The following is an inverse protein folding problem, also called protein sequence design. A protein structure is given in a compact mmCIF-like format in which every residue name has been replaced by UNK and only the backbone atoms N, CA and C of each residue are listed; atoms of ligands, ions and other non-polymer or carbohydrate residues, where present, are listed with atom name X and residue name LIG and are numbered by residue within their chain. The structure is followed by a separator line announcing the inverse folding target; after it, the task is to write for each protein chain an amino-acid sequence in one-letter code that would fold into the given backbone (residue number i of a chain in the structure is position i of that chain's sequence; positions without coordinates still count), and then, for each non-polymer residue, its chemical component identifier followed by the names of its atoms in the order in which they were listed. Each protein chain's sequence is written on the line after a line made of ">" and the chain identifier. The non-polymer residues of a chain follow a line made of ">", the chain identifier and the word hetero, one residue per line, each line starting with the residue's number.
data_IF_886439737826
#
_entry.id   IF_886439737826
#
_cell.length_a   1.000
_cell.length_b   1.000
_cell.length_c   1.000
_cell.angle_alpha   90.00
_cell.angle_beta   90.00
_cell.angle_gamma   90.00
#
_symmetry.space_group_name_H-M   'P 1'
#
loop_
_entity.id
_entity.type
_entity.pdbx_description
1 polymer ?
#
# COMPACT_ATOMS: atom_id res chain seq x y z
N UNK A 1 6.43 -7.68 -20.17
CA UNK A 1 7.36 -6.53 -19.92
C UNK A 1 8.30 -6.36 -20.62
N UNK A 2 10.07 -7.32 -20.51
CA UNK A 2 11.08 -6.85 -21.47
C UNK A 2 10.74 -6.89 -22.43
N UNK A 3 9.90 -7.62 -23.53
CA UNK A 3 9.69 -7.69 -24.75
C UNK A 3 8.36 -6.67 -24.78
N UNK A 4 8.26 -6.07 -24.14
CA UNK A 4 6.99 -4.89 -24.53
C UNK A 4 7.58 -3.59 -24.31
N UNK A 5 8.81 -3.52 -23.79
CA UNK A 5 9.77 -2.70 -23.91
C UNK A 5 10.66 -2.41 -25.26
N UNK A 6 11.36 -3.90 -24.98
CA UNK A 6 11.91 -4.02 -26.52
C UNK A 6 10.99 -3.48 -28.00
N UNK A 7 9.65 -3.36 -27.80
CA UNK A 7 8.96 -3.41 -29.03
C UNK A 7 8.26 -1.36 -28.95
N UNK A 8 9.27 -0.76 -28.32
CA UNK A 8 9.29 0.45 -28.33
C UNK A 8 9.91 1.11 -29.53
N UNK A 9 10.77 0.01 -29.91
CA UNK A 9 11.98 0.66 -31.25
C UNK A 9 12.54 2.15 -30.95
N UNK A 10 13.10 2.35 -29.70
CA UNK A 10 14.13 3.68 -29.66
C UNK A 10 14.98 3.19 -29.33
N UNK A 11 16.19 4.21 -28.94
CA UNK A 11 17.71 3.97 -29.74
C UNK A 11 17.69 3.77 -27.99
N UNK A 12 17.47 4.52 -26.84
CA UNK A 12 17.45 4.81 -25.66
C UNK A 12 16.07 5.68 -25.11
N UNK A 13 16.15 5.44 -24.19
CA UNK A 13 14.66 5.72 -23.16
C UNK A 13 14.96 5.70 -21.49
N UNK A 14 14.77 6.91 -20.78
CA UNK A 14 14.15 7.02 -19.37
C UNK A 14 13.06 7.05 -19.10
N UNK A 15 12.06 5.91 -18.36
CA UNK A 15 11.10 6.74 -18.08
C UNK A 15 10.64 6.29 -17.02
N UNK A 16 10.10 7.03 -16.19
CA UNK A 16 9.52 6.68 -14.82
C UNK A 16 8.55 6.55 -14.80
N UNK A 17 8.14 5.26 -13.76
CA UNK A 17 6.63 4.82 -13.84
C UNK A 17 6.78 3.62 -12.55
N UNK A 18 5.60 2.80 -12.50
CA UNK A 18 5.39 1.94 -11.45
C UNK A 18 5.33 0.73 -12.16
N UNK A 19 5.49 -0.05 -11.46
CA UNK A 19 5.29 -1.76 -12.08
C UNK A 19 3.93 -1.95 -10.71
N UNK A 20 3.23 -2.46 -11.14
CA UNK A 20 1.59 -3.20 -10.52
C UNK A 20 1.54 -4.41 -10.60
N UNK A 21 0.66 -5.41 -9.92
CA UNK A 21 -0.27 -6.40 -10.44
C UNK A 21 -1.68 -5.92 -10.68
N UNK A 22 -2.32 -6.39 -11.47
CA UNK A 22 -3.83 -6.09 -11.56
C UNK A 22 -4.80 -7.53 -10.60
N UNK A 23 -5.43 -6.71 -9.96
CA UNK A 23 -6.86 -7.74 -9.36
C UNK A 23 -7.77 -8.52 -10.73
N UNK A 24 -8.74 -9.12 -10.46
CA UNK A 24 -9.74 -9.79 -11.34
C UNK A 24 -10.25 -7.91 -11.81
N UNK A 25 -10.65 -7.11 -11.42
CA UNK A 25 -11.20 -6.22 -11.45
C UNK A 25 -10.28 -5.04 -12.29
N UNK A 26 -9.03 -5.36 -12.42
CA UNK A 26 -8.11 -4.11 -13.42
C UNK A 26 -7.60 -3.56 -12.26
N UNK A 27 -7.56 -3.39 -10.87
CA UNK A 27 -7.25 -2.65 -9.91
C UNK A 27 -5.95 -2.47 -9.59
N UNK A 28 -4.84 -1.73 -9.34
CA UNK A 28 -4.02 -2.08 -8.69
C UNK A 28 -3.74 -2.47 -7.30
N UNK A 29 -3.15 -3.75 -7.10
CA UNK A 29 -3.21 -4.71 -5.82
C UNK A 29 -1.29 -4.64 -5.26
N UNK A 30 -0.80 -4.31 -4.37
CA UNK A 30 0.40 -4.23 -4.03
C UNK A 30 0.59 -5.74 -3.08
N UNK A 31 -0.58 -6.40 -2.73
CA UNK A 31 -0.67 -7.68 -2.17
C UNK A 31 -0.41 -8.63 -3.41
N UNK A 32 -1.14 -8.53 -4.10
CA UNK A 32 -0.83 -9.70 -5.72
C UNK A 32 0.59 -9.19 -6.22
N UNK A 33 1.07 -8.14 -6.28
CA UNK A 33 2.80 -7.81 -6.15
C UNK A 33 3.43 -8.40 -5.41
N UNK A 34 3.44 -8.50 -4.29
CA UNK A 34 4.07 -9.57 -3.31
C UNK A 34 4.17 -10.86 -3.58
N UNK A 35 2.58 -11.26 -3.67
CA UNK A 35 2.57 -12.85 -3.53
C UNK A 35 2.94 -13.59 -5.24
N UNK A 36 2.93 -12.80 -6.24
CA UNK A 36 3.88 -12.81 -7.80
C UNK A 36 4.83 -13.71 -7.52
N UNK A 37 5.60 -13.19 -6.45
CA UNK A 37 6.87 -14.10 -6.19
C UNK A 37 7.23 -15.41 -5.51
N UNK A 38 5.95 -15.47 -4.82
CA UNK A 38 5.91 -16.82 -3.82
C UNK A 38 4.64 -17.99 -4.13
N UNK A 39 3.89 -17.50 -5.64
CA UNK A 39 2.64 -18.33 -5.68
C UNK A 39 2.37 -19.10 -7.21
N UNK A 40 1.73 -19.95 -7.44
CA UNK A 40 1.37 -20.61 -8.92
C UNK A 40 0.53 -19.51 -9.53
N UNK A 41 -0.24 -18.55 -8.76
CA UNK A 41 -0.91 -17.46 -9.96
C UNK A 41 -0.22 -16.63 -10.19
N UNK A 42 0.05 -16.30 -11.06
CA UNK A 42 1.05 -14.84 -11.81
C UNK A 42 -0.23 -13.86 -12.31
N UNK A 43 -0.55 -12.73 -11.61
CA UNK A 43 -1.62 -11.94 -11.91
C UNK A 43 -0.83 -11.29 -12.66
N UNK A 44 -1.82 -10.63 -13.80
CA UNK A 44 -1.33 -9.61 -14.62
C UNK A 44 -0.58 -8.25 -14.56
N UNK A 45 0.84 -8.87 -14.34
CA UNK A 45 1.76 -7.17 -14.33
C UNK A 45 1.93 -6.40 -15.14
N UNK A 46 1.90 -4.79 -14.89
CA UNK A 46 1.79 -3.88 -16.28
C UNK A 46 2.39 -2.80 -15.37
N UNK A 47 3.06 -1.71 -16.74
CA UNK A 47 4.01 -0.69 -15.86
C UNK A 47 3.20 0.89 -15.99
N UNK A 48 2.62 1.29 -15.51
CA UNK A 48 2.22 2.52 -15.59
C UNK A 48 3.19 3.55 -15.73
N UNK A 49 3.47 4.23 -16.51
CA UNK A 49 4.50 4.90 -17.11
C UNK A 49 3.73 6.48 -16.96
N UNK A 50 5.14 7.23 -16.17
CA UNK A 50 4.29 8.62 -15.44
C UNK A 50 4.82 9.44 -16.34
N UNK A 51 6.21 9.22 -16.63
CA UNK A 51 6.56 10.86 -17.10
C UNK A 51 8.28 9.99 -17.72
N UNK A 52 8.72 10.91 -18.56
CA UNK A 52 9.78 10.71 -20.05
C UNK A 52 11.20 11.41 -19.07
N UNK A 53 12.15 10.96 -18.84
CA UNK A 53 13.54 11.78 -18.92
C UNK A 53 14.39 12.04 -19.66
N UNK A 54 14.52 10.90 -20.42
CA UNK A 54 15.62 10.99 -21.55
C UNK A 54 14.94 10.40 -22.78
N UNK A 55 15.12 10.66 -24.32
CA UNK A 55 15.11 9.71 -25.54
C UNK A 55 15.80 10.00 -26.64
N UNK A 56 16.16 9.07 -26.79
CA UNK A 56 17.13 9.23 -28.58
C UNK A 56 18.05 9.96 -28.05
N UNK A 57 18.67 9.79 -26.93
CA UNK A 57 20.38 11.38 -26.43
C UNK A 57 20.11 12.25 -25.78
N UNK A 58 18.58 12.71 -25.73
CA UNK A 58 17.86 14.03 -25.58
C UNK A 58 17.86 14.34 -23.97
N UNK A 59 18.79 14.48 -23.19
CA UNK A 59 17.94 14.79 -21.58
C UNK A 59 16.45 15.81 -21.87
N UNK A 60 15.75 15.26 -20.58
CA UNK A 60 13.86 16.01 -20.31
C UNK A 60 14.30 16.62 -19.21
N UNK A 61 14.78 16.31 -18.30
CA UNK A 61 14.39 16.76 -17.46
C UNK A 61 14.48 18.10 -16.74
N UNK A 62 14.81 18.61 -17.42
CA UNK A 62 14.91 20.12 -17.32
C UNK A 62 13.81 20.97 -17.74
N UNK A 63 12.97 20.52 -19.20
CA UNK A 63 11.38 20.72 -19.29
C UNK A 63 10.70 20.53 -18.48
N UNK A 64 9.21 21.30 -18.69
CA UNK A 64 8.29 21.46 -17.90
C UNK A 64 7.59 19.96 -17.58
N UNK A 65 7.04 19.39 -16.75
CA UNK A 65 6.03 18.35 -16.92
C UNK A 65 5.13 17.95 -18.05
N UNK A 66 4.76 19.00 -18.26
CA UNK A 66 3.84 18.89 -19.65
C UNK A 66 4.46 19.03 -20.80
N UNK A 67 5.36 19.39 -20.91
CA UNK A 67 5.99 18.75 -22.33
C UNK A 67 7.06 17.61 -22.39
N UNK A 68 7.36 17.07 -20.83
CA UNK A 68 7.95 15.60 -20.68
C UNK A 68 7.04 14.74 -20.48
N UNK A 69 5.60 15.11 -20.21
CA UNK A 69 4.08 14.33 -20.49
C UNK A 69 3.51 14.22 -22.02
N UNK A 70 3.59 15.40 -22.47
CA UNK A 70 3.10 15.20 -24.05
C UNK A 70 4.23 14.30 -24.63
N UNK A 71 5.40 14.62 -24.75
CA UNK A 71 6.51 13.31 -25.43
C UNK A 71 6.27 12.14 -25.13
N UNK A 72 5.72 11.35 -23.71
CA UNK A 72 5.34 10.47 -22.95
C UNK A 72 4.40 9.88 -23.91
N UNK A 73 3.26 10.60 -24.04
CA UNK A 73 1.96 10.40 -24.94
C UNK A 73 2.02 10.47 -25.87
N UNK A 74 2.75 10.98 -26.53
CA UNK A 74 2.97 10.82 -27.78
C UNK A 74 4.03 9.32 -28.13
N UNK A 75 4.52 9.17 -27.66
CA UNK A 75 5.66 7.72 -27.64
C UNK A 75 4.71 6.51 -27.14
N UNK A 76 3.57 6.79 -26.57
CA UNK A 76 2.57 5.86 -26.01
C UNK A 76 1.55 5.50 -26.36
N UNK A 77 1.17 6.60 -27.36
CA UNK A 77 -0.24 6.38 -28.04
C UNK A 77 -0.75 5.00 -28.20
N UNK A 78 -0.04 4.28 -28.95
CA UNK A 78 0.06 2.60 -29.08
C UNK A 78 0.90 1.65 -28.46
N UNK A 79 0.79 1.82 -26.63
CA UNK A 79 1.54 1.01 -25.92
C UNK A 79 1.54 -0.64 -25.92
N UNK A 80 2.75 -1.16 -26.23
CA UNK A 80 2.81 -2.62 -26.48
C UNK A 80 2.89 -3.31 -24.96
N UNK A 81 1.56 -4.18 -25.23
CA UNK A 81 1.79 -5.41 -24.34
C UNK A 81 1.34 -4.94 -23.25
N UNK A 82 2.38 -4.91 -22.01
CA UNK A 82 1.92 -4.53 -20.48
C UNK A 82 2.57 -3.18 -20.16
N UNK A 83 2.92 -2.16 -21.35
CA UNK A 83 2.76 -0.75 -20.94
C UNK A 83 1.65 -0.19 -20.59
N UNK A 84 1.51 0.73 -20.02
CA UNK A 84 0.40 1.91 -19.78
C UNK A 84 0.90 3.29 -19.56
N UNK A 85 0.08 4.03 -19.88
CA UNK A 85 -0.25 5.43 -19.99
C UNK A 85 -0.59 6.10 -18.84
N UNK A 86 0.21 6.93 -17.82
CA UNK A 86 -0.49 7.20 -16.33
C UNK A 86 -1.15 8.15 -17.35
N UNK A 87 -2.58 8.30 -17.55
CA UNK A 87 -3.32 9.60 -17.93
C UNK A 87 -3.28 11.19 -16.70
N UNK A 88 -3.26 12.43 -16.86
CA UNK A 88 -3.14 13.33 -15.98
C UNK A 88 -4.87 13.71 -15.81
N UNK A 89 -4.65 14.55 -14.98
CA UNK A 89 -6.20 14.86 -14.76
C UNK A 89 -5.71 16.03 -14.00
N UNK A 90 -6.41 17.59 -14.62
CA UNK A 90 -6.30 19.30 -14.09
C UNK A 90 -7.34 19.53 -13.95
N UNK A 91 -8.68 18.88 -13.35
CA UNK A 91 -10.07 19.07 -13.24
C UNK A 91 -9.77 19.39 -11.54
N UNK A 92 -10.94 19.73 -10.93
CA UNK A 92 -11.44 19.92 -9.57
C UNK A 92 -10.84 18.32 -9.04
N UNK A 93 -10.37 19.43 -8.13
CA UNK A 93 -9.49 17.75 -6.81
C UNK A 93 -10.20 16.91 -6.13
N UNK A 94 -11.22 18.14 -5.72
CA UNK A 94 -12.67 17.47 -4.71
C UNK A 94 -13.11 16.08 -5.39
N UNK A 95 -13.15 16.41 -6.40
CA UNK A 95 -14.16 15.44 -7.08
C UNK A 95 -13.26 14.27 -7.92
N UNK A 96 -11.53 14.42 -7.98
CA UNK A 96 -10.86 13.52 -8.27
C UNK A 96 -10.82 12.84 -7.27
N UNK A 97 -10.73 13.71 -6.26
CA UNK A 97 -10.28 12.75 -4.95
C UNK A 97 -12.01 11.46 -4.69
N UNK A 98 -13.05 11.82 -4.71
CA UNK A 98 -14.12 11.20 -4.72
C UNK A 98 -14.23 10.15 -5.24
N UNK A 99 -13.90 10.39 -6.60
CA UNK A 99 -14.05 9.46 -7.63
C UNK A 99 -12.80 8.42 -7.59
N UNK A 100 -11.23 8.86 -7.03
CA UNK A 100 -10.46 7.97 -6.50
C UNK A 100 -10.91 7.06 -5.32
N UNK A 101 -11.82 7.66 -4.43
CA UNK A 101 -11.76 6.94 -3.58
C UNK A 101 -12.73 6.08 -3.57
N UNK A 102 -14.18 6.07 -4.71
CA UNK A 102 -15.08 4.99 -5.21
C UNK A 102 -14.30 4.02 -5.93
N UNK A 103 -13.43 4.06 -6.46
CA UNK A 103 -12.50 2.89 -7.18
C UNK A 103 -11.51 2.55 -6.24
N UNK A 104 -11.56 2.59 -4.97
CA UNK A 104 -10.48 2.13 -4.17
C UNK A 104 -9.14 2.41 -4.31
N UNK A 105 -8.83 3.41 -4.60
CA UNK A 105 -7.40 3.75 -5.21
C UNK A 105 -6.77 4.13 -3.70
N UNK A 106 -5.64 4.37 -2.95
CA UNK A 106 -4.78 4.86 -2.22
C UNK A 106 -4.47 5.91 -2.12
N UNK A 107 -4.70 6.78 -3.00
CA UNK A 107 -4.45 8.16 -3.16
C UNK A 107 -4.13 8.61 -5.09
N UNK A 108 -3.85 10.09 -4.87
CA UNK A 108 -3.24 10.20 -5.61
C UNK A 108 -1.93 11.08 -5.69
N UNK A 109 -1.61 11.37 -6.75
CA UNK A 109 -0.01 12.11 -7.21
C UNK A 109 -0.73 13.17 -7.81
N UNK A 110 -0.35 14.48 -6.86
CA UNK A 110 0.42 15.84 -7.56
C UNK A 110 1.29 16.57 -7.79
N UNK A 111 1.03 16.93 -9.11
CA UNK A 111 2.73 17.25 -9.79
C UNK A 111 2.21 18.70 -10.27
N UNK A 112 3.39 19.48 -9.47
CA UNK A 112 3.42 21.22 -9.90
C UNK A 112 3.52 21.07 -11.36
N UNK A 113 2.47 22.32 -11.65
CA UNK A 113 2.39 22.63 -12.99
C UNK A 113 4.03 23.68 -13.54
N UNK A 114 4.62 22.79 -14.49
CA UNK A 114 5.90 23.61 -14.65
C UNK A 114 7.01 23.41 -14.47
N UNK A 115 6.92 22.24 -13.41
CA UNK A 115 7.88 21.52 -12.64
C UNK A 115 8.97 20.94 -13.18
N UNK A 116 10.46 20.89 -13.16
CA UNK A 116 11.05 19.98 -13.74
C UNK A 116 11.36 19.07 -13.03
N UNK A 117 12.18 18.32 -13.60
CA UNK A 117 12.32 16.48 -12.80
C UNK A 117 13.70 16.82 -11.85
N UNK A 118 13.64 17.10 -10.65
CA UNK A 118 14.03 16.96 -9.46
C UNK A 118 14.79 15.56 -8.79
N UNK A 119 15.66 14.65 -9.67
CA UNK A 119 15.63 13.64 -9.13
C UNK A 119 16.34 13.61 -7.68
N UNK A 120 15.99 12.62 -7.02
CA UNK A 120 16.52 12.33 -5.45
C UNK A 120 16.10 14.05 -4.27
N UNK A 121 14.96 14.29 -4.84
CA UNK A 121 14.59 15.66 -3.88
C UNK A 121 13.14 15.27 -3.65
N UNK A 122 13.04 15.81 -2.78
CA UNK A 122 11.85 16.14 -2.04
C UNK A 122 11.06 17.84 -2.05
N UNK A 123 11.45 18.21 -3.15
CA UNK A 123 11.13 19.60 -2.79
C UNK A 123 9.85 19.97 -3.01
N UNK A 124 8.87 19.14 -2.51
CA UNK A 124 7.19 19.45 -2.95
C UNK A 124 6.87 19.44 -4.46
N UNK A 125 7.28 19.55 -5.56
CA UNK A 125 6.71 19.46 -6.28
C UNK A 125 5.69 18.32 -6.96
N UNK A 126 6.55 17.05 -6.03
CA UNK A 126 5.41 16.29 -6.38
C UNK A 126 5.13 16.09 -4.64
N UNK A 127 3.41 15.54 -4.65
CA UNK A 127 2.87 15.62 -3.59
C UNK A 127 1.65 14.32 -3.31
N UNK A 128 1.86 13.51 -2.27
CA UNK A 128 1.20 12.63 -2.32
C UNK A 128 -0.09 12.61 -1.56
N UNK A 129 -1.46 12.72 -1.66
CA UNK A 129 -2.67 13.07 -1.46
C UNK A 129 -2.99 11.35 -1.04
N UNK A 130 -3.06 11.25 0.17
CA UNK A 130 -3.35 9.70 0.35
C UNK A 130 -5.06 10.13 0.64
N UNK A 131 -5.80 9.15 0.07
CA UNK A 131 -7.40 8.69 0.35
C UNK A 131 -6.99 7.80 1.72
N UNK A 132 -7.72 8.57 2.59
CA UNK A 132 -7.89 7.80 4.21
C UNK A 132 -9.20 6.64 4.05
N UNK A 133 -8.39 5.42 4.03
CA UNK A 133 -9.56 4.58 3.99
C UNK A 133 -9.88 4.20 5.75
N UNK A 134 -10.66 5.03 6.17
CA UNK A 134 -10.77 4.39 7.55
C UNK A 134 -11.28 3.32 7.98
N UNK A 135 -10.68 1.88 8.25
CA UNK A 135 -11.54 0.99 8.87
C UNK A 135 -11.78 0.61 10.30
N UNK A 136 -12.67 0.32 10.98
CA UNK A 136 -12.86 0.34 12.46
C UNK A 136 -12.32 -1.23 12.25
N UNK A 137 -11.66 -1.33 12.91
CA UNK A 137 -11.19 -2.59 13.90
C UNK A 137 -11.28 -3.15 15.50
N UNK A 138 -11.66 -4.22 15.64
CA UNK A 138 -11.87 -4.29 17.25
C UNK A 138 -11.06 -5.75 17.42
N UNK A 139 -10.14 -4.89 18.56
CA UNK A 139 -9.19 -5.06 19.16
C UNK A 139 -9.60 -6.81 20.22
N UNK A 140 -9.21 -7.94 20.02
CA UNK A 140 -9.23 -8.96 20.26
C UNK A 140 -8.15 -9.50 21.41
N UNK A 141 -6.49 -8.86 20.89
CA UNK A 141 -5.79 -9.73 22.04
C UNK A 141 -4.67 -8.31 22.04
N UNK A 142 -3.43 -8.55 22.42
CA UNK A 142 -2.07 -8.55 22.36
C UNK A 142 -0.72 -9.25 22.21
N UNK A 143 0.18 -8.81 21.52
CA UNK A 143 1.68 -9.97 21.58
C UNK A 143 2.30 -8.76 23.24
N UNK A 144 3.54 -9.34 23.84
CA UNK A 144 4.10 -8.99 24.39
C UNK A 144 4.79 -8.07 24.05
N UNK A 145 6.04 -7.35 24.41
CA UNK A 145 7.08 -6.26 23.81
C UNK A 145 8.26 -7.00 23.70
N UNK A 146 8.65 -6.52 22.09
CA UNK A 146 10.24 -6.97 22.23
C UNK A 146 11.13 -6.08 22.56
N UNK A 147 12.55 -6.29 22.58
CA UNK A 147 13.61 -5.63 23.19
C UNK A 147 13.38 -4.51 24.20
N UNK A 148 13.47 -3.41 23.54
CA UNK A 148 13.15 -1.90 24.59
C UNK A 148 11.96 -1.41 24.71
N UNK A 149 11.08 -2.18 24.37
CA UNK A 149 9.41 -1.48 24.33
C UNK A 149 8.91 -2.03 25.32
N UNK A 150 8.05 -1.10 25.74
CA UNK A 150 7.23 -1.27 27.34
C UNK A 150 5.65 -1.32 26.78
N UNK A 151 4.85 -1.68 27.66
CA UNK A 151 4.09 -2.52 27.82
C UNK A 151 3.47 -3.82 26.90
N UNK A 152 3.25 -3.09 25.41
CA UNK A 152 2.74 -4.47 24.53
C UNK A 152 3.77 -3.66 23.16
N UNK A 153 3.67 -5.17 22.16
CA UNK A 153 4.33 -5.35 20.79
C UNK A 153 3.98 -4.64 19.62
N UNK A 154 2.48 -5.58 19.89
CA UNK A 154 1.62 -5.24 18.79
C UNK A 154 0.23 -5.32 19.52
N UNK A 155 -0.76 -4.64 19.02
CA UNK A 155 -2.30 -5.13 18.83
C UNK A 155 -3.05 -6.04 17.83
N UNK A 156 -3.37 -7.09 18.38
CA UNK A 156 -3.98 -8.26 17.12
C UNK A 156 -5.91 -7.48 16.90
N UNK A 157 -5.82 -7.32 16.18
CA UNK A 157 -7.10 -6.79 15.28
C UNK A 157 -8.13 -7.75 14.34
N UNK A 158 -9.09 -7.30 14.43
CA UNK A 158 -10.55 -8.10 13.81
C UNK A 158 -11.85 -7.37 13.47
N UNK A 159 -12.27 -7.94 12.24
CA UNK A 159 -13.72 -6.94 12.31
C UNK A 159 -15.06 -8.34 12.41
N UNK A 160 -16.07 -8.10 12.57
CA UNK A 160 -17.10 -9.27 12.30
C UNK A 160 -17.25 -9.38 11.12
N UNK A 161 -17.21 -10.87 10.96
CA UNK A 161 -18.36 -11.78 9.93
C UNK A 161 -19.59 -11.98 10.68
N UNK A 162 -20.56 -11.57 10.77
CA UNK A 162 -21.46 -11.70 11.26
C UNK A 162 -21.76 -11.69 13.22
N UNK A 163 -21.24 -13.05 13.15
CA UNK A 163 -21.01 -12.84 14.76
C UNK A 163 -19.98 -13.40 15.05
N UNK A 164 -19.22 -13.73 13.93
CA UNK A 164 -17.94 -14.07 14.36
C UNK A 164 -17.02 -13.30 14.49
N UNK A 165 -16.14 -13.08 15.30
CA UNK A 165 -14.66 -12.33 15.01
C UNK A 165 -13.36 -12.47 14.24
N UNK A 166 -13.07 -12.06 13.49
CA UNK A 166 -11.99 -12.51 12.02
C UNK A 166 -10.63 -12.01 12.47
N UNK A 167 -9.97 -12.21 12.34
CA UNK A 167 -8.39 -11.91 12.68
C UNK A 167 -8.47 -10.92 11.04
N UNK A 168 -7.78 -9.56 11.40
CA UNK A 168 -7.42 -9.19 10.23
C UNK A 168 -5.77 -8.58 10.04
N UNK A 169 -5.21 -8.56 10.76
CA UNK A 169 -3.90 -8.36 11.66
C UNK A 169 -3.74 -8.19 12.56
N UNK A 170 -1.75 -7.28 12.78
CA UNK A 170 -1.46 -6.76 13.81
C UNK A 170 -1.23 -5.18 13.73
N UNK A 171 -1.27 -4.33 14.71
CA UNK A 171 -0.75 -2.58 14.36
C UNK A 171 0.64 -3.25 15.77
N UNK A 172 1.64 -2.90 15.17
CA UNK A 172 2.27 -2.30 16.49
C UNK A 172 3.63 -1.19 16.24
N UNK A 173 3.21 -0.40 15.16
CA UNK A 173 3.60 1.26 15.54
C UNK A 173 2.73 2.46 15.20
N UNK A 174 2.48 3.41 15.39
CA UNK A 174 2.08 4.83 15.82
C UNK A 174 1.63 5.00 17.28
N UNK A 175 1.87 4.53 18.00
CA UNK A 175 1.50 4.56 19.23
C UNK A 175 2.84 5.77 20.03
N UNK A 176 2.50 6.53 21.11
CA UNK A 176 2.87 7.76 22.00
C UNK A 176 2.81 6.35 22.87
N UNK A 177 4.21 6.85 23.96
CA UNK A 177 4.60 5.91 25.23
C UNK A 177 3.49 6.09 25.75
N UNK A 178 2.86 7.53 26.28
CA UNK A 178 1.74 7.63 26.92
C UNK A 178 0.24 7.34 26.41
N UNK A 179 0.21 6.54 24.97
CA UNK A 179 -1.06 5.62 24.21
C UNK A 179 -0.92 4.46 24.69
N UNK A 180 0.46 3.67 24.48
CA UNK A 180 0.87 2.57 24.83
C UNK A 180 0.79 1.84 26.71
N UNK A 181 1.21 2.99 27.29
CA UNK A 181 0.33 3.10 28.68
C UNK A 181 -0.63 2.82 28.66
N UNK A 182 -1.60 3.60 28.58
CA UNK A 182 -3.07 3.63 28.60
C UNK A 182 -4.10 2.59 28.60
N UNK A 183 -3.15 2.39 27.24
CA UNK A 183 -4.27 1.25 26.43
C UNK A 183 -3.83 -0.50 27.07
N UNK A 184 -2.61 -0.42 27.76
CA UNK A 184 -2.32 -1.64 28.28
C UNK A 184 -2.85 -1.76 29.21
N UNK A 185 -3.02 -0.64 30.15
CA UNK A 185 -4.11 -0.67 31.52
C UNK A 185 -5.42 -0.73 31.22
N UNK A 186 -5.92 -0.78 30.07
CA UNK A 186 -7.68 -0.85 29.56
C UNK A 186 -7.29 -2.72 29.29
N UNK A 187 -6.34 -2.69 28.38
CA UNK A 187 -6.06 -3.93 27.71
C UNK A 187 -6.26 -5.26 29.10
N UNK A 188 -5.47 -4.58 30.13
CA UNK A 188 -5.57 -5.78 30.82
C UNK A 188 -6.76 -6.08 32.42
N UNK A 189 -7.54 -4.99 32.18
CA UNK A 189 -8.85 -5.47 33.26
C UNK A 189 -9.91 -6.19 31.91
N UNK A 190 -9.66 -6.29 31.08
CA UNK A 190 -10.51 -6.92 30.10
C UNK A 190 -10.01 -8.50 29.58
N UNK A 191 -8.63 -8.86 29.85
CA UNK A 191 -8.13 -10.00 29.85
C UNK A 191 -9.19 -11.19 29.80
N UNK A 192 -8.94 -12.13 28.90
CA UNK A 192 -9.77 -13.51 28.71
C UNK A 192 -8.64 -14.50 28.30
N UNK A 193 -9.05 -15.79 28.89
CA UNK A 193 -8.03 -16.84 28.47
C UNK A 193 -8.10 -17.66 26.75
N UNK A 194 -9.57 -17.36 26.32
CA UNK A 194 -9.82 -18.18 24.89
C UNK A 194 -9.88 -17.34 24.00
N UNK A 195 -9.50 -17.45 22.50
CA UNK A 195 -9.03 -16.84 21.40
C UNK A 195 -10.50 -15.95 21.09
N UNK A 196 -10.77 -14.93 21.12
CA UNK A 196 -11.89 -14.62 20.21
C UNK A 196 -11.72 -14.17 18.76
N UNK A 197 -10.60 -14.73 18.10
CA UNK A 197 -10.83 -15.04 17.06
C UNK A 197 -11.46 -16.25 16.34
N UNK A 198 -11.91 -16.60 14.89
CA UNK A 198 -12.47 -18.15 14.63
C UNK A 198 -11.36 -18.47 13.71
N UNK A 199 -10.77 -17.39 12.99
CA UNK A 199 -9.47 -17.77 11.69
C UNK A 199 -8.42 -17.62 11.64
N UNK A 200 -7.38 -17.77 13.17
CA UNK A 200 -6.10 -17.54 13.65
C UNK A 200 -5.78 -18.77 12.35
N UNK A 201 -4.50 -18.19 12.11
CA UNK A 201 -3.29 -19.13 11.01
C UNK A 201 -3.28 -20.12 12.34
N UNK A 202 -3.22 -21.49 11.84
CA UNK A 202 -2.38 -22.73 12.37
C UNK A 202 -0.82 -22.36 12.47
N UNK A 203 -0.35 -22.82 13.73
CA UNK A 203 0.99 -22.93 13.91
C UNK A 203 1.93 -22.88 13.04
N UNK A 204 2.71 -22.42 12.07
CA UNK A 204 3.48 -22.75 11.19
C UNK A 204 3.79 -22.40 9.78
N UNK A 205 2.87 -20.66 9.78
CA UNK A 205 2.86 -20.74 8.17
C UNK A 205 3.92 -19.18 8.37
N UNK A 206 4.41 -18.99 7.07
CA UNK A 206 5.75 -18.43 6.91
C UNK A 206 5.58 -16.72 7.10
N UNK A 207 6.80 -16.39 7.48
CA UNK A 207 7.18 -14.27 8.00
C UNK A 207 6.25 -13.49 6.88
N UNK A 208 5.60 -13.79 5.96
CA UNK A 208 4.91 -12.89 4.93
C UNK A 208 3.50 -13.33 5.16
N UNK A 209 2.56 -14.35 5.44
CA UNK A 209 1.17 -14.37 5.90
C UNK A 209 1.31 -13.28 7.34
N UNK A 210 -0.10 -12.55 6.95
CA UNK A 210 -0.62 -11.38 8.08
C UNK A 210 -0.96 -12.24 9.32
N UNK A 211 -0.19 -13.99 9.27
CA UNK A 211 -0.36 -14.54 10.68
C UNK A 211 0.41 -14.27 11.69
N UNK A 212 -0.01 -14.52 12.87
CA UNK A 212 1.33 -14.35 14.61
C UNK A 212 1.80 -15.89 13.98
N UNK A 213 3.33 -15.91 13.88
CA UNK A 213 4.46 -16.70 14.26
C UNK A 213 4.12 -17.71 15.66
N UNK A 214 4.85 -19.00 15.53
CA UNK A 214 4.35 -19.68 16.45
C UNK A 214 4.86 -18.99 17.49
N UNK A 215 5.75 -18.34 17.70
CA UNK A 215 6.55 -17.87 19.23
C UNK A 215 5.61 -16.84 19.47
N UNK A 216 5.19 -15.52 18.46
CA UNK A 216 4.30 -14.83 18.58
C UNK A 216 3.08 -15.34 19.41
N UNK A 217 2.44 -16.60 18.77
CA UNK A 217 1.39 -17.34 19.34
C UNK A 217 1.95 -17.89 20.26
N UNK A 218 2.78 -17.82 21.11
CA UNK A 218 2.95 -18.36 22.66
C UNK A 218 2.90 -16.98 23.93
N UNK A 219 3.36 -16.02 22.93
CA UNK A 219 3.53 -14.60 23.79
C UNK A 219 2.20 -13.63 24.04
N UNK A 220 1.38 -14.28 23.36
CA UNK A 220 -0.36 -13.05 23.08
C UNK A 220 -1.23 -13.17 24.69
N UNK A 221 -1.70 -12.03 24.73
CA UNK A 221 -2.92 -12.23 25.53
C UNK A 221 -3.92 -11.41 25.07
N UNK A 222 -4.97 -12.50 25.25
CA UNK A 222 -6.56 -12.21 24.87
C UNK A 222 -7.07 -11.44 25.37
N UNK A 223 -7.98 -10.15 24.48
CA UNK A 223 -8.79 -9.54 25.14
C UNK A 223 -10.49 -9.91 24.81
N UNK A 224 -11.55 -9.13 25.85
CA UNK A 224 -13.26 -9.48 25.28
C UNK A 224 -12.98 -7.96 24.04
N UNK A 225 -13.72 -8.52 23.03
CA UNK A 225 -13.51 -7.94 21.57
C UNK A 225 -14.62 -6.32 21.88
N UNK A 226 -14.44 -5.26 22.99
CA UNK A 226 -15.27 -4.56 23.25
C UNK A 226 -14.57 -2.99 22.96
N UNK A 227 -13.47 -2.81 22.70
CA UNK A 227 -12.44 -2.14 22.16
C UNK A 227 -12.48 -1.68 20.19
N UNK A 228 -12.93 -0.83 19.92
CA UNK A 228 -12.12 -0.07 18.56
C UNK A 228 -11.13 0.44 18.46
N UNK A 229 -10.68 0.67 17.27
CA UNK A 229 -9.65 1.02 16.78
C UNK A 229 -9.87 1.78 15.21
N UNK A 230 -9.58 2.96 15.05
CA UNK A 230 -9.55 2.97 13.26
C UNK A 230 -8.39 2.76 13.10
N UNK A 231 -8.19 2.41 11.94
CA UNK A 231 -6.60 2.24 11.17
C UNK A 231 -6.91 2.66 9.68
#
# INVERSE_FOLDING_TARGET
>A
MKDSIAALDLQDAIIDGEIVALDEKGRSSFQLLQDSKMGEQRPPIVFYAFDLLRLNGKDLQNLPIEERKAKLEELLKKPPGAIRYSVSFTKDIPELLERAGKLGLEGLIGKRAGSRYEAGRRTGAWIKVKLHQEQEFVIGGYTEPEGSRKYFGALLVGFYEGKKLKFAGRVGTGFSEKLLRTLYSELNKIRIDKCPFYNLPAAGRNRWDQGLSAAEMVRRHWVRPVMVCTE
#
